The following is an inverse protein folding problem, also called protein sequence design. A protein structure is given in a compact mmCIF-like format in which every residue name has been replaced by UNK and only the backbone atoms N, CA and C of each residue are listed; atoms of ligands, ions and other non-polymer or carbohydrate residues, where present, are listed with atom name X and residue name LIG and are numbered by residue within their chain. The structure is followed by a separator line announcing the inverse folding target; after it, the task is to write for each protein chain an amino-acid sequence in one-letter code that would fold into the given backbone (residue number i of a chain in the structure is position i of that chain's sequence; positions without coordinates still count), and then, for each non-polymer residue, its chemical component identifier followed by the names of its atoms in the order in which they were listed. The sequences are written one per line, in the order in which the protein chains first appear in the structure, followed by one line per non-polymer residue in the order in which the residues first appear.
data_IF_727053981260
#
_entry.id   IF_727053981260
#
_cell.length_a   1.000
_cell.length_b   1.000
_cell.length_c   1.000
_cell.angle_alpha   90.00
_cell.angle_beta   90.00
_cell.angle_gamma   90.00
#
_symmetry.space_group_name_H-M   'P 1'
#
loop_
_entity.id
_entity.type
_entity.pdbx_description
1 polymer ?
#
# COMPACT_ATOMS: atom_id res chain seq x y z
N UNK A 1 6.24 10.81 10.25
CA UNK A 1 6.09 12.07 10.50
C UNK A 1 5.97 12.90 9.18
N UNK A 2 6.48 13.11 7.99
CA UNK A 2 6.50 13.54 7.04
C UNK A 2 4.45 13.90 6.48
N UNK A 3 4.07 12.27 6.22
CA UNK A 3 2.96 12.28 5.88
C UNK A 3 1.38 12.95 6.64
N UNK A 4 1.98 12.82 7.83
CA UNK A 4 1.06 13.01 9.10
C UNK A 4 0.95 14.93 8.62
N UNK A 5 2.07 15.65 8.95
CA UNK A 5 2.39 17.09 8.59
C UNK A 5 1.66 17.25 7.47
N UNK A 6 1.26 16.44 6.22
CA UNK A 6 1.69 17.00 4.93
C UNK A 6 -0.34 16.88 4.74
N UNK A 7 -0.57 15.99 5.70
CA UNK A 7 -2.49 15.54 5.84
C UNK A 7 -2.86 16.80 7.06
N UNK A 8 -1.89 17.27 8.01
CA UNK A 8 -2.82 18.24 8.84
C UNK A 8 -2.88 19.41 7.90
N UNK A 9 -1.82 19.84 7.24
CA UNK A 9 -1.14 21.14 6.52
C UNK A 9 -2.62 21.11 5.74
N UNK A 10 -2.49 20.39 5.34
CA UNK A 10 -4.05 20.13 3.80
C UNK A 10 -4.96 20.21 4.09
N UNK A 11 -5.26 19.31 5.47
CA UNK A 11 -6.84 19.97 5.94
C UNK A 11 -6.88 21.46 6.39
N UNK A 12 -6.03 21.76 7.28
CA UNK A 12 -6.18 23.30 7.58
C UNK A 12 -6.23 24.53 6.47
N UNK A 13 -5.48 23.77 5.73
CA UNK A 13 -5.47 25.18 4.33
C UNK A 13 -6.80 24.89 3.67
N UNK A 14 -7.26 23.52 3.08
CA UNK A 14 -8.95 23.69 2.18
C UNK A 14 -9.72 24.16 3.65
N UNK A 15 -9.67 23.58 4.77
CA UNK A 15 -10.74 24.12 5.77
C UNK A 15 -11.03 25.70 5.65
N UNK A 16 -9.62 26.39 5.65
CA UNK A 16 -9.58 27.50 5.52
C UNK A 16 -10.32 28.72 4.20
N UNK A 17 -9.73 27.76 3.16
CA UNK A 17 -10.29 28.16 1.69
C UNK A 17 -12.37 28.00 1.97
N UNK A 18 -12.65 26.82 2.26
CA UNK A 18 -13.87 26.36 2.06
C UNK A 18 -14.95 27.47 3.86
N UNK A 19 -14.04 28.20 4.59
CA UNK A 19 -14.69 28.55 5.36
C UNK A 19 -14.96 30.37 4.60
N UNK A 20 -14.11 30.61 4.42
CA UNK A 20 -14.48 31.69 3.28
C UNK A 20 -15.38 31.65 1.79
N UNK A 21 -15.15 30.65 1.28
CA UNK A 21 -15.76 30.15 -0.15
C UNK A 21 -16.16 29.07 0.16
N UNK A 22 -17.44 28.62 0.94
CA UNK A 22 -18.09 27.72 0.92
C UNK A 22 -19.11 27.20 -0.61
N UNK A 23 -19.43 27.98 -1.67
CA UNK A 23 -19.47 27.34 -2.42
C UNK A 23 -18.88 26.48 -3.58
N UNK A 24 -17.74 26.58 -3.45
CA UNK A 24 -16.80 25.88 -4.14
C UNK A 24 -16.02 24.78 -3.52
N UNK A 25 -17.50 24.12 -2.71
CA UNK A 25 -16.73 23.21 -1.78
C UNK A 25 -16.39 21.72 -2.75
N UNK A 26 -17.49 21.55 -4.31
CA UNK A 26 -17.49 20.47 -4.86
C UNK A 26 -15.43 20.61 -5.76
N UNK A 27 -15.39 21.87 -5.87
CA UNK A 27 -14.63 22.10 -6.67
C UNK A 27 -12.89 21.88 -5.57
N UNK A 28 -13.56 22.25 -4.49
CA UNK A 28 -12.07 21.69 -3.10
C UNK A 28 -12.38 20.47 -2.86
N UNK A 29 -12.91 20.06 -3.32
CA UNK A 29 -13.11 18.69 -2.62
C UNK A 29 -12.41 17.58 -3.77
N UNK A 30 -12.80 17.69 -5.42
CA UNK A 30 -12.18 17.69 -6.11
C UNK A 30 -10.46 17.72 -6.44
N UNK A 31 -10.34 18.91 -5.94
CA UNK A 31 -8.85 19.76 -6.02
C UNK A 31 -8.44 18.73 -4.74
N UNK A 32 -8.85 18.41 -4.11
CA UNK A 32 -8.24 17.71 -2.71
C UNK A 32 -8.05 16.06 -3.39
N UNK A 33 -8.74 15.68 -4.04
CA UNK A 33 -8.25 14.23 -4.54
C UNK A 33 -7.41 14.34 -5.40
N UNK A 34 -7.06 15.00 -6.44
CA UNK A 34 -6.02 15.34 -7.37
C UNK A 34 -4.66 15.51 -6.89
N UNK A 35 -4.64 16.40 -6.24
CA UNK A 35 -3.43 16.76 -4.88
C UNK A 35 -3.06 15.25 -4.22
N UNK A 36 -4.22 14.45 -3.58
CA UNK A 36 -3.94 13.39 -2.83
C UNK A 36 -3.36 12.24 -3.30
N UNK A 37 -3.84 12.02 -5.13
CA UNK A 37 -3.53 11.32 -5.97
C UNK A 37 -2.50 11.15 -6.41
N UNK A 38 -1.71 13.10 -6.98
CA UNK A 38 -1.25 13.32 -7.61
C UNK A 38 0.34 12.80 -6.59
N UNK A 39 0.30 13.31 -5.41
CA UNK A 39 1.33 12.81 -4.91
C UNK A 39 1.45 11.59 -4.19
N UNK A 40 0.60 10.81 -4.37
CA UNK A 40 0.50 8.83 -3.98
C UNK A 40 1.53 8.34 -5.40
N UNK A 41 0.74 9.01 -6.83
CA UNK A 41 1.25 8.36 -7.89
C UNK A 41 3.05 8.73 -7.89
N UNK A 42 2.98 10.13 -7.67
CA UNK A 42 4.29 10.79 -7.73
C UNK A 42 5.65 9.74 -6.99
N UNK A 43 4.93 9.53 -5.39
CA UNK A 43 5.54 8.61 -4.60
C UNK A 43 5.91 6.70 -4.85
N UNK A 44 5.21 6.73 -5.79
CA UNK A 44 4.95 5.31 -6.27
C UNK A 44 5.99 5.12 -7.20
N UNK A 45 5.89 6.29 -8.59
CA UNK A 45 6.89 6.08 -9.27
C UNK A 45 8.18 6.19 -9.34
N UNK A 46 8.39 7.21 -8.30
CA UNK A 46 9.91 7.39 -8.04
C UNK A 46 10.40 6.24 -6.99
N UNK A 47 9.16 5.03 -6.24
CA UNK A 47 9.75 3.95 -5.88
C UNK A 47 9.75 2.95 -6.86
N UNK A 48 9.24 3.06 -7.59
CA UNK A 48 9.27 2.19 -8.94
C UNK A 48 10.84 2.26 -9.74
N UNK A 49 11.21 3.43 -9.77
CA UNK A 49 12.57 3.77 -10.70
C UNK A 49 13.67 3.02 -9.90
N UNK A 50 13.60 3.82 -8.34
CA UNK A 50 14.31 3.19 -7.22
C UNK A 50 15.18 1.31 -7.61
N UNK A 51 13.23 0.52 -7.61
CA UNK A 51 13.75 -0.36 -7.53
C UNK A 51 14.12 -1.22 -8.62
N UNK A 52 13.85 -0.66 -9.55
CA UNK A 52 14.13 -0.77 -10.86
C UNK A 52 16.06 -0.53 -11.17
N UNK A 53 16.41 0.37 -10.99
CA UNK A 53 17.72 0.75 -10.55
C UNK A 53 18.52 -0.58 -9.84
N UNK A 54 17.63 -1.09 -8.66
CA UNK A 54 18.31 -2.02 -8.00
C UNK A 54 18.31 -3.29 -8.65
N UNK A 55 17.45 -3.73 -9.37
CA UNK A 55 17.46 -4.67 -10.39
C UNK A 55 18.19 -4.84 -11.15
N UNK A 56 18.85 -3.51 -11.61
CA UNK A 56 19.57 -3.53 -13.11
C UNK A 56 21.20 -3.59 -12.66
N UNK A 57 21.36 -3.31 -11.15
CA UNK A 57 22.45 -3.38 -10.41
C UNK A 57 22.61 -4.83 -10.12
N UNK A 58 22.20 -5.70 -9.58
CA UNK A 58 22.07 -6.95 -9.09
C UNK A 58 21.95 -8.40 -10.51
N UNK A 59 21.36 -7.41 -11.59
CA UNK A 59 21.26 -8.22 -12.84
C UNK A 59 23.16 -8.38 -13.51
N UNK A 60 24.03 -7.33 -12.98
CA UNK A 60 25.25 -7.52 -13.47
C UNK A 60 26.01 -8.81 -12.91
N UNK A 61 25.16 -9.17 -11.64
CA UNK A 61 25.65 -10.49 -10.85
C UNK A 61 26.20 -11.54 -11.85
N UNK A 62 26.51 -13.20 -11.25
CA UNK A 62 26.46 -14.31 -11.81
C UNK A 62 25.33 -14.22 -11.92
N UNK A 63 24.24 -15.25 -12.97
CA UNK A 63 23.27 -15.56 -12.59
C UNK A 63 23.28 -17.10 -11.73
N UNK A 64 22.61 -17.57 -10.78
CA UNK A 64 22.51 -18.75 -10.13
C UNK A 64 21.60 -20.07 -10.63
N UNK A 65 20.10 -19.02 -10.78
CA UNK A 65 19.07 -19.76 -10.96
C UNK A 65 18.26 -18.67 -11.87
N UNK A 66 17.33 -18.95 -12.56
CA UNK A 66 16.08 -18.09 -13.60
C UNK A 66 15.07 -19.62 -13.44
N UNK A 67 13.94 -18.49 -12.93
CA UNK A 67 12.45 -19.40 -12.48
C UNK A 67 11.53 -18.43 -13.42
N UNK A 68 11.02 -19.29 -14.37
CA UNK A 68 9.77 -18.59 -15.33
C UNK A 68 8.74 -18.63 -15.09
N UNK A 69 7.70 -17.62 -15.48
CA UNK A 69 6.55 -17.91 -15.08
C UNK A 69 5.79 -19.52 -15.27
N UNK A 70 6.07 -19.41 -16.34
CA UNK A 70 5.78 -20.78 -16.95
C UNK A 70 5.39 -21.93 -15.71
N UNK A 71 6.95 -22.09 -15.30
CA UNK A 71 7.04 -23.02 -14.24
C UNK A 71 6.77 -23.02 -13.06
N UNK A 72 6.75 -21.69 -12.61
CA UNK A 72 5.30 -21.50 -11.59
C UNK A 72 4.02 -21.64 -11.64
N UNK A 73 3.48 -21.18 -13.20
CA UNK A 73 1.96 -21.34 -12.72
C UNK A 73 1.66 -22.84 -13.32
N UNK A 74 2.54 -24.11 -13.16
CA UNK A 74 2.72 -24.81 -13.41
C UNK A 74 2.29 -25.85 -11.88
N UNK A 75 3.13 -25.50 -10.97
CA UNK A 75 3.43 -25.40 -10.00
C UNK A 75 1.89 -24.95 -9.02
N UNK A 76 1.62 -23.48 -9.21
CA UNK A 76 0.77 -22.72 -9.10
C UNK A 76 -0.84 -23.50 -9.44
N UNK A 77 -0.72 -23.89 -10.11
CA UNK A 77 -2.38 -24.93 -10.79
C UNK A 77 -2.51 -25.88 -9.80
N UNK A 78 -1.38 -26.55 -9.54
CA UNK A 78 -1.60 -27.88 -8.21
C UNK A 78 -2.08 -27.28 -7.14
N UNK A 79 -1.66 -26.44 -6.49
CA UNK A 79 -2.13 -25.86 -5.40
C UNK A 79 -4.03 -25.67 -5.28
N UNK A 80 -4.49 -26.72 -4.40
CA UNK A 80 -5.95 -26.44 -4.17
C UNK A 80 -6.18 -25.10 -3.37
N UNK A 81 -5.68 -25.33 -2.50
CA UNK A 81 -5.97 -24.40 -1.20
C UNK A 81 -5.37 -22.78 -1.30
N UNK A 82 -4.49 -22.62 -2.58
CA UNK A 82 -4.46 -20.53 -2.63
C UNK A 82 -5.67 -20.66 -3.01
N UNK A 83 -6.68 -21.37 -3.67
CA UNK A 83 -7.86 -20.63 -4.46
C UNK A 83 -8.89 -20.01 -2.99
N UNK A 84 -8.18 -20.97 -2.29
CA UNK A 84 -9.62 -20.95 -1.08
C UNK A 84 -8.67 -19.58 -0.23
N UNK A 85 -7.14 -19.07 -0.36
CA UNK A 85 -6.59 -17.99 0.00
C UNK A 85 -7.06 -17.09 -0.81
N UNK A 86 -7.17 -16.83 -1.70
CA UNK A 86 -8.00 -15.89 -2.76
C UNK A 86 -8.90 -15.83 -2.74
N UNK A 87 -9.71 -16.24 -2.34
CA UNK A 87 -11.57 -16.06 -1.88
C UNK A 87 -11.29 -15.31 -0.46
N UNK A 88 -10.39 -15.42 0.19
CA UNK A 88 -10.36 -15.35 1.51
C UNK A 88 -9.17 -13.48 1.52
N UNK A 89 -8.53 -13.68 0.52
CA UNK A 89 -8.10 -12.21 0.24
C UNK A 89 -8.98 -11.33 -0.70
N UNK A 90 -9.56 -11.76 -1.72
CA UNK A 90 -10.62 -11.19 -2.32
C UNK A 90 -11.74 -10.72 -1.52
N UNK A 91 -12.53 -11.29 -0.82
CA UNK A 91 -13.11 -10.64 0.37
C UNK A 91 -13.03 -9.50 1.35
N UNK A 92 -11.63 -9.25 1.89
CA UNK A 92 -11.15 -8.79 2.33
C UNK A 92 -10.32 -7.03 1.57
N UNK A 93 -9.93 -6.88 0.46
CA UNK A 93 -9.83 -6.19 -0.45
C UNK A 93 -11.05 -5.61 -1.49
N UNK A 94 -12.05 -6.64 -1.29
CA UNK A 94 -13.43 -5.85 -1.48
C UNK A 94 -14.47 -4.76 -0.43
N UNK A 95 -14.04 -5.84 0.81
CA UNK A 95 -13.87 -4.16 1.68
C UNK A 95 -13.62 -3.07 1.81
N UNK A 96 -11.97 -3.02 1.82
CA UNK A 96 -11.32 -2.41 1.31
C UNK A 96 -12.20 -1.04 -0.14
N UNK A 97 -11.85 -1.51 -1.23
CA UNK A 97 -12.82 -1.34 -2.19
C UNK A 97 -13.62 -0.25 -2.17
N UNK A 98 -14.75 -0.90 -0.98
CA UNK A 98 -16.33 -0.37 -0.45
C UNK A 98 -15.84 0.89 0.67
N UNK A 99 -14.69 1.36 0.80
CA UNK A 99 -14.28 2.45 1.54
C UNK A 99 -14.60 3.62 0.79
N UNK A 100 -13.98 3.18 -0.37
CA UNK A 100 -14.04 4.86 -1.58
C UNK A 100 -15.53 5.21 -1.87
N UNK A 101 -16.39 4.60 -2.42
CA UNK A 101 -17.94 4.64 -2.44
C UNK A 101 -18.39 5.06 -0.97
N UNK A 102 -18.33 4.20 -0.08
CA UNK A 102 -18.91 4.69 1.40
C UNK A 102 -18.45 6.11 1.78
N UNK A 103 -16.81 6.43 1.16
CA UNK A 103 -16.65 7.50 2.32
C UNK A 103 -17.10 8.44 1.14
N UNK A 104 -17.41 8.58 -0.28
CA UNK A 104 -18.42 9.57 -1.13
C UNK A 104 -19.28 10.07 -0.67
N UNK A 105 -20.09 8.89 -0.13
CA UNK A 105 -21.22 8.96 0.38
C UNK A 105 -21.55 9.36 1.62
N UNK A 106 -21.00 9.44 2.40
CA UNK A 106 -20.43 10.18 3.87
C UNK A 106 -19.85 11.61 3.36
N UNK A 107 -19.36 11.74 2.38
CA UNK A 107 -18.81 13.03 2.47
C UNK A 107 -20.14 14.24 1.90
N UNK A 108 -20.91 13.66 0.98
CA UNK A 108 -21.97 14.28 0.71
C UNK A 108 -22.96 14.36 1.59
N UNK A 109 -22.53 13.65 2.51
CA UNK A 109 -24.46 13.88 3.52
C UNK A 109 -23.57 14.88 4.38
N UNK A 110 -22.18 14.62 5.06
CA UNK A 110 -21.75 15.15 6.17
C UNK A 110 -21.11 16.99 5.69
N UNK A 111 -20.88 17.02 4.17
CA UNK A 111 -20.50 18.52 3.94
C UNK A 111 -21.47 19.71 3.52
N UNK A 112 -22.71 19.15 3.66
CA UNK A 112 -23.94 20.09 3.77
C UNK A 112 -24.13 20.27 5.05
N UNK A 113 -24.28 19.22 6.01
CA UNK A 113 -24.92 19.45 7.40
C UNK A 113 -24.01 19.68 8.16
N UNK A 114 -22.56 19.41 8.27
CA UNK A 114 -22.04 19.67 9.61
C UNK A 114 -21.01 20.92 9.65
N UNK A 115 -20.78 21.76 8.63
CA UNK A 115 -19.81 22.57 8.86
C UNK A 115 -21.49 24.01 9.49
N UNK A 116 -22.65 24.08 8.82
CA UNK A 116 -23.08 24.84 9.18
C UNK A 116 -23.89 24.61 10.31
N UNK A 117 -24.50 23.56 10.80
CA UNK A 117 -24.34 22.57 11.69
C UNK A 117 -23.04 23.34 13.35
N UNK A 118 -21.99 23.34 12.94
CA UNK A 118 -20.60 24.18 13.84
C UNK A 118 -20.77 25.60 13.91
N UNK A 119 -21.12 26.11 12.70
CA UNK A 119 -21.20 27.46 12.86
C UNK A 119 -22.80 27.64 13.51
N UNK A 120 -23.43 27.59 13.09
CA UNK A 120 -24.71 27.92 14.15
C UNK A 120 -24.48 28.08 15.58
N UNK A 121 -24.02 26.95 16.12
CA UNK A 121 -23.70 26.29 17.24
C UNK A 121 -22.39 27.71 17.97
N UNK A 122 -21.55 27.41 17.17
CA UNK A 122 -20.04 28.42 17.96
C UNK A 122 -19.99 29.59 17.19
N UNK A 123 -21.27 30.05 16.47
CA UNK A 123 -21.13 31.53 15.52
C UNK A 123 -21.12 32.78 17.05
N UNK A 124 -22.21 32.63 18.43
CA UNK A 124 -22.03 33.10 19.36
C UNK A 124 -21.05 33.40 20.27
N UNK A 125 -19.82 32.89 20.03
CA UNK A 125 -18.19 32.15 21.12
C UNK A 125 -17.43 33.08 20.21
N UNK A 126 -17.48 32.95 18.98
CA UNK A 126 -16.23 33.05 17.72
C UNK A 126 -16.33 33.36 16.05
N UNK A 127 -17.61 33.80 16.43
CA UNK A 127 -18.41 34.52 14.87
C UNK A 127 -18.40 32.95 13.84
N UNK A 128 -18.92 33.21 13.17
CA UNK A 128 -19.47 32.35 11.89
C UNK A 128 -18.27 31.77 10.87
N UNK A 129 -17.39 32.88 10.92
CA UNK A 129 -16.23 32.34 10.00
C UNK A 129 -15.38 30.88 10.86
N UNK A 130 -15.07 31.04 11.97
CA UNK A 130 -14.75 30.93 13.00
C UNK A 130 -15.29 28.97 13.21
N UNK A 131 -16.24 29.12 12.98
CA UNK A 131 -17.65 28.10 13.54
C UNK A 131 -17.50 27.56 12.03
N UNK A 132 -17.53 27.68 10.94
CA UNK A 132 -17.48 27.27 10.04
C UNK A 132 -16.03 26.18 9.40
N UNK A 133 -14.98 27.08 9.75
CA UNK A 133 -13.89 26.53 9.43
C UNK A 133 -13.28 24.93 10.67
N UNK A 134 -13.90 25.47 11.87
CA UNK A 134 -13.86 24.20 12.79
C UNK A 134 -14.69 23.31 11.80
N UNK A 135 -16.16 23.70 11.45
CA UNK A 135 -16.61 22.77 10.94
C UNK A 135 -15.80 21.75 9.71
N UNK A 136 -15.80 22.48 8.58
CA UNK A 136 -14.62 21.55 7.98
C UNK A 136 -13.34 21.01 8.41
N UNK A 137 -12.69 21.61 9.42
CA UNK A 137 -11.69 20.80 9.96
C UNK A 137 -11.93 19.80 10.71
N UNK A 138 -13.32 19.38 11.29
CA UNK A 138 -13.58 18.20 12.29
C UNK A 138 -14.09 17.24 10.63
N UNK A 139 -15.25 17.63 9.75
CA UNK A 139 -15.38 17.03 8.54
C UNK A 139 -14.10 16.05 8.02
N UNK A 140 -12.83 17.10 7.79
CA UNK A 140 -11.69 16.68 6.76
C UNK A 140 -10.60 15.74 7.81
N UNK A 141 -11.12 15.81 9.47
CA UNK A 141 -10.42 15.01 10.11
C UNK A 141 -10.91 14.07 10.41
N UNK A 142 -12.47 13.85 10.40
CA UNK A 142 -13.41 12.62 10.30
C UNK A 142 -12.59 11.46 8.75
N UNK A 143 -12.50 12.58 7.93
CA UNK A 143 -12.26 11.90 6.63
C UNK A 143 -10.79 10.92 6.85
N UNK A 144 -9.97 11.94 7.18
CA UNK A 144 -8.17 11.73 7.78
C UNK A 144 -8.78 10.08 8.52
N UNK A 145 -9.20 10.40 9.34
CA UNK A 145 -9.37 8.90 10.36
C UNK A 145 -10.18 7.87 9.70
N UNK A 146 -11.39 7.92 9.12
CA UNK A 146 -11.32 6.60 8.53
C UNK A 146 -10.90 6.54 7.34
N UNK A 147 -9.98 7.15 6.62
CA UNK A 147 -9.20 6.67 6.02
C UNK A 147 -7.83 5.85 6.32
N UNK A 148 -6.96 6.40 7.36
CA UNK A 148 -6.11 5.89 8.29
C UNK A 148 -6.42 4.78 8.88
N UNK A 149 -7.45 4.60 9.16
CA UNK A 149 -7.76 3.15 10.04
C UNK A 149 -8.40 2.27 9.24
N UNK A 150 -9.06 2.50 7.88
CA UNK A 150 -9.53 1.20 6.85
C UNK A 150 -8.07 1.17 6.40
N UNK A 151 -7.34 2.42 5.94
CA UNK A 151 -6.29 1.99 4.77
C UNK A 151 -5.41 0.95 5.73
N UNK A 152 -5.11 0.32 6.39
CA UNK A 152 -4.32 -1.01 6.64
C UNK A 152 -3.71 -1.49 5.92
N UNK A 153 -2.47 -1.40 5.46
CA UNK A 153 -1.93 -2.49 4.68
C UNK A 153 -2.14 -3.70 4.79
N UNK A 154 -3.15 -4.35 4.03
CA UNK A 154 -2.78 -6.06 4.28
C UNK A 154 -1.60 -6.50 3.87
N UNK A 155 -0.86 -6.70 4.73
CA UNK A 155 0.09 -8.37 3.82
C UNK A 155 -0.11 -9.34 3.49
N UNK A 156 -0.26 -9.00 1.86
CA UNK A 156 -1.23 -10.36 1.10
C UNK A 156 0.43 -10.63 0.71
N UNK A 157 0.56 -12.64 0.57
CA UNK A 157 1.92 -12.97 0.11
C UNK A 157 1.81 -12.30 -1.50
N UNK A 158 2.59 -11.86 -2.16
CA UNK A 158 2.84 -11.51 -3.08
C UNK A 158 3.30 -12.90 -3.99
N UNK A 159 2.78 -13.12 -4.92
CA UNK A 159 3.28 -14.75 -5.57
C UNK A 159 4.14 -13.87 -6.73
N UNK A 160 5.07 -14.66 -6.46
CA UNK A 160 6.71 -13.89 -7.49
C UNK A 160 6.50 -15.00 -8.77
N UNK A 161 6.23 -13.98 -9.78
CA UNK A 161 5.55 -14.70 -10.98
C UNK A 161 6.80 -14.91 -12.24
N UNK A 162 8.15 -14.27 -11.85
CA UNK A 162 9.70 -14.16 -12.68
C UNK A 162 11.08 -14.05 -11.49
N UNK A 163 11.39 -15.06 -11.21
CA UNK A 163 12.60 -14.74 -10.50
C UNK A 163 13.70 -15.28 -11.06
N UNK A 164 15.02 -14.54 -10.97
CA UNK A 164 16.36 -14.37 -10.93
C UNK A 164 17.14 -14.18 -10.05
N UNK A 165 18.07 -15.45 -9.21
CA UNK A 165 19.11 -15.56 -8.35
C UNK A 165 20.42 -15.09 -9.09
N UNK A 166 20.89 -13.96 -8.44
CA UNK A 166 22.65 -13.84 -8.62
C UNK A 166 23.17 -13.93 -7.53
N UNK A 167 24.05 -13.97 -7.01
CA UNK A 167 25.09 -13.86 -6.67
C UNK A 167 25.43 -12.60 -5.26
N UNK A 168 24.91 -11.57 -6.34
CA UNK A 168 24.73 -9.72 -5.73
C UNK A 168 23.37 -10.01 -5.15
N UNK A 169 22.31 -10.72 -5.03
CA UNK A 169 20.79 -11.00 -4.85
C UNK A 169 19.89 -11.04 -5.20
N UNK A 170 18.24 -11.10 -5.28
CA UNK A 170 17.51 -11.57 -6.44
C UNK A 170 16.74 -10.28 -7.33
N UNK A 171 16.51 -10.67 -7.83
CA UNK A 171 15.21 -9.46 -9.18
C UNK A 171 14.14 -10.70 -9.25
N UNK A 172 13.22 -9.97 -8.57
CA UNK A 172 11.55 -10.62 -8.63
C UNK A 172 10.89 -9.47 -9.56
N UNK A 173 9.95 -9.93 -10.52
CA UNK A 173 9.39 -9.65 -11.43
C UNK A 173 9.68 -8.55 -12.25
N UNK A 174 11.38 -8.68 -12.82
CA UNK A 174 12.05 -7.61 -13.44
C UNK A 174 12.39 -6.95 -13.14
N UNK A 175 11.68 -6.03 -12.04
CA UNK A 175 11.71 -4.75 -11.77
C UNK A 175 11.96 -4.37 -9.89
N UNK A 176 11.63 -5.41 -9.29
CA UNK A 176 12.74 -5.29 -8.10
C UNK A 176 13.73 -5.97 -7.75
N UNK A 177 14.62 -5.36 -7.22
CA UNK A 177 16.20 -5.98 -7.04
C UNK A 177 16.07 -5.89 -5.18
N UNK A 178 16.30 -6.80 -4.91
CA UNK A 178 17.02 -7.49 -3.11
C UNK A 178 18.29 -7.79 -3.21
N UNK A 179 19.10 -6.69 -2.70
CA UNK A 179 20.39 -6.97 -2.80
C UNK A 179 21.33 -7.76 -1.73
N UNK A 180 21.68 -8.90 -1.12
CA UNK A 180 22.16 -9.68 -0.84
C UNK A 180 23.17 -8.83 0.32
N UNK A 181 23.52 -9.13 1.41
CA UNK A 181 22.66 -9.63 2.06
C UNK A 181 21.04 -9.48 2.33
N UNK A 182 19.92 -10.17 1.82
CA UNK A 182 18.69 -10.04 2.29
C UNK A 182 17.73 -10.05 3.70
N UNK A 183 17.75 -9.24 4.07
CA UNK A 183 17.37 -8.83 5.79
C UNK A 183 15.73 -9.48 6.06
N UNK A 184 15.39 -10.70 6.47
CA UNK A 184 14.21 -11.43 6.32
C UNK A 184 13.53 -11.13 8.02
N UNK A 185 12.27 -11.13 8.48
CA UNK A 185 11.75 -11.04 9.49
C UNK A 185 11.00 -12.51 9.83
N UNK A 186 10.80 -13.17 8.58
CA UNK A 186 9.59 -14.31 8.94
C UNK A 186 10.50 -14.99 7.24
N UNK A 187 10.75 -16.08 7.72
CA UNK A 187 11.41 -17.67 6.53
C UNK A 187 10.48 -18.46 6.82
N UNK A 188 9.45 -19.55 5.86
CA UNK A 188 8.94 -20.56 5.86
C UNK A 188 9.05 -21.37 4.17
N UNK A 189 9.54 -22.38 4.79
CA UNK A 189 9.72 -23.39 3.48
C UNK A 189 7.96 -24.38 3.50
N UNK A 190 7.45 -24.43 2.44
CA UNK A 190 6.19 -25.55 2.62
C UNK A 190 6.43 -26.32 1.01
N UNK A 191 6.98 -27.75 1.67
CA UNK A 191 7.55 -28.77 0.72
C UNK A 191 6.53 -29.32 -0.15
N UNK A 192 5.34 -29.38 1.15
CA UNK A 192 3.67 -30.26 0.41
C UNK A 192 3.48 -29.37 -0.92
N UNK A 193 3.16 -27.95 -0.51
CA UNK A 193 2.42 -27.17 -1.63
C UNK A 193 3.77 -26.29 -2.21
N UNK A 194 5.09 -27.18 -2.52
CA UNK A 194 5.90 -26.29 -3.40
C UNK A 194 6.25 -24.76 -3.35
N UNK A 195 6.34 -24.07 -2.30
CA UNK A 195 6.80 -22.61 -2.05
C UNK A 195 7.74 -22.32 -1.06
N UNK A 196 8.36 -21.29 -1.12
CA UNK A 196 9.16 -20.49 0.14
C UNK A 196 8.43 -19.17 0.22
N UNK A 197 7.87 -18.94 1.53
CA UNK A 197 7.65 -17.90 1.84
C UNK A 197 9.00 -17.18 2.77
N UNK A 198 9.16 -15.34 2.35
CA UNK A 198 9.82 -14.50 3.02
C UNK A 198 9.29 -13.59 3.29
N UNK A 199 9.52 -12.61 4.62
CA UNK A 199 8.65 -11.18 4.72
C UNK A 199 9.87 -10.67 4.60
N UNK A 200 10.32 -9.46 3.91
CA UNK A 200 10.75 -8.12 3.71
C UNK A 200 10.16 -7.16 4.04
N UNK A 201 10.50 -6.24 5.28
CA UNK A 201 10.03 -4.95 5.71
C UNK A 201 8.38 -5.53 5.80
N UNK A 202 7.37 -4.81 5.32
CA UNK A 202 5.88 -5.28 4.92
C UNK A 202 5.58 -5.76 3.65
N UNK A 203 6.45 -6.58 3.12
CA UNK A 203 5.52 -7.26 1.91
C UNK A 203 6.33 -8.92 2.19
N UNK A 204 5.24 -9.64 1.94
CA UNK A 204 5.66 -11.26 2.03
C UNK A 204 6.01 -11.66 0.71
N UNK A 205 7.06 -12.18 0.36
CA UNK A 205 6.93 -13.16 -1.12
C UNK A 205 6.90 -14.30 -1.05
N UNK A 206 6.26 -14.38 -1.94
CA UNK A 206 5.67 -16.63 -1.96
C UNK A 206 6.49 -17.02 -3.62
N UNK A 207 6.96 -17.41 -3.59
CA UNK A 207 8.09 -18.25 -4.73
C UNK A 207 7.39 -19.40 -4.67
N UNK A 208 6.71 -20.02 -5.58
CA UNK A 208 6.33 -21.75 -6.35
C UNK A 208 7.85 -22.16 -6.97
N UNK A 209 8.31 -23.11 -7.06
CA UNK A 209 9.05 -23.97 -7.76
C UNK A 209 9.04 -25.26 -7.77
N UNK A 210 9.43 -25.84 -8.90
CA UNK A 210 9.60 -27.61 -8.62
C UNK A 210 10.42 -28.25 -7.70
N UNK A 211 11.33 -27.50 -7.42
CA UNK A 211 12.07 -28.08 -6.65
C UNK A 211 12.51 -27.37 -5.52
N UNK A 212 11.83 -27.19 -4.71
CA UNK A 212 11.74 -26.05 -3.60
C UNK A 212 13.14 -26.35 -3.05
N UNK A 213 13.46 -27.30 -2.60
CA UNK A 213 14.90 -28.08 -1.72
C UNK A 213 16.41 -26.91 -2.49
N UNK A 214 16.14 -27.02 -3.60
CA UNK A 214 17.73 -26.27 -4.54
C UNK A 214 17.11 -25.17 -4.06
N UNK A 215 16.18 -24.47 -4.47
CA UNK A 215 15.45 -22.87 -4.07
C UNK A 215 16.09 -22.58 -2.82
N UNK A 216 15.46 -23.36 -1.93
CA UNK A 216 16.05 -23.24 -0.31
C UNK A 216 17.28 -22.88 0.06
N UNK A 217 17.88 -23.91 -0.74
CA UNK A 217 19.93 -24.21 -0.68
C UNK A 217 20.23 -23.12 -1.56
N UNK A 218 20.08 -22.44 -2.18
CA UNK A 218 20.47 -21.37 -2.63
C UNK A 218 19.93 -19.59 -2.07
N UNK A 219 18.70 -19.89 -1.42
CA UNK A 219 18.21 -18.16 -0.81
C UNK A 219 18.74 -18.33 0.10
N UNK A 220 18.61 -19.93 0.87
CA UNK A 220 19.67 -19.60 2.24
C UNK A 220 21.15 -19.09 2.65
N UNK A 221 21.73 -18.63 1.22
CA UNK A 221 22.91 -18.20 1.38
C UNK A 221 23.07 -17.06 1.04
N UNK A 222 21.97 -16.38 0.56
CA UNK A 222 21.38 -14.93 0.54
C UNK A 222 20.65 -14.06 1.31
N UNK A 223 20.23 -15.09 2.07
CA UNK A 223 18.99 -14.42 2.94
C UNK A 223 19.54 -14.60 4.72
N UNK A 224 19.45 -13.66 5.52
CA UNK A 224 19.70 -13.27 6.22
C UNK A 224 18.33 -12.96 7.46
N UNK A 225 18.45 -14.18 8.49
CA UNK A 225 17.28 -13.58 9.43
C UNK A 225 17.61 -12.45 10.30
N UNK A 226 16.66 -11.66 10.58
CA UNK A 226 17.07 -10.89 11.26
C UNK A 226 16.66 -11.38 12.71
N UNK A 227 17.57 -11.61 13.56
CA UNK A 227 17.23 -11.31 15.17
C UNK A 227 16.51 -10.89 15.57
N UNK A 228 15.21 -11.31 16.27
CA UNK A 228 14.08 -10.80 17.08
C UNK A 228 14.53 -9.91 18.21
#
# INVERSE_FOLDING_TARGET
MRRVVISVLSILAFSAVLALFPQFYLQALILYFIVFFGIAIFAGLRSYRKNLASAQEIAKGRPLLEIDEKDINKTLEKDKELLNEYKNLARKSFINFMILPLSLFVAMVLFPVLPPFVEASLKPYIGPEAGRFLGYVAIFSIFAAITTAMFRPITTPRIVRHLKVYETGIVVDKSLGLKAPIEVTDYRLNENRKFIEFKTNNQIFRIYYKDVKELDNILSRLIKPLKQ
#
